data_IF_935537043878
#
_entry.id   IF_935537043878
#
_cell.length_a   1.000
_cell.length_b   1.000
_cell.length_c   1.000
_cell.angle_alpha   90.00
_cell.angle_beta   90.00
_cell.angle_gamma   90.00
#
_symmetry.space_group_name_H-M   'P 1'
#
loop_
_entity.id
_entity.type
_entity.pdbx_description
1 polymer ?
#
# COMPACT_ATOMS: atom_id res chain seq x y z
N UNK A 1 19.58 16.86 5.50
CA UNK A 1 19.11 15.27 4.84
C UNK A 1 20.47 15.24 3.69
N UNK A 2 20.76 14.27 3.66
CA UNK A 2 21.71 13.56 2.79
C UNK A 2 20.22 13.54 1.03
N UNK A 3 20.61 14.24 -0.13
CA UNK A 3 20.21 13.66 -0.81
C UNK A 3 20.00 12.76 -1.93
N UNK A 4 20.96 11.45 -1.14
CA UNK A 4 20.98 10.11 -0.97
C UNK A 4 20.32 9.69 -0.02
N UNK A 5 19.22 8.74 -0.67
CA UNK A 5 18.28 7.43 0.12
C UNK A 5 19.08 5.94 -0.40
N UNK A 6 19.59 5.43 0.35
CA UNK A 6 20.34 4.03 0.24
C UNK A 6 19.17 3.41 -0.08
N UNK A 7 19.25 1.93 -0.34
CA UNK A 7 18.50 0.87 -0.47
C UNK A 7 18.14 0.35 0.89
N UNK A 8 18.88 0.46 2.09
CA UNK A 8 18.72 -0.26 3.10
C UNK A 8 17.73 1.34 4.16
N UNK A 9 18.43 2.49 3.48
CA UNK A 9 17.92 3.73 4.66
C UNK A 9 16.34 3.84 4.15
N UNK A 10 15.60 4.63 5.48
CA UNK A 10 14.46 5.13 5.61
C UNK A 10 14.30 4.33 6.99
N UNK A 11 12.54 5.15 7.13
CA UNK A 11 12.01 4.54 8.11
C UNK A 11 11.73 3.51 8.31
N UNK A 12 12.20 2.15 8.36
CA UNK A 12 11.42 0.93 8.69
C UNK A 12 10.31 0.49 9.59
N UNK A 13 9.14 0.70 9.18
CA UNK A 13 8.20 -0.26 9.74
C UNK A 13 7.64 -1.46 10.17
N UNK A 14 8.09 -2.50 10.16
CA UNK A 14 8.19 -3.81 10.12
C UNK A 14 6.38 -4.53 9.40
N UNK A 15 6.19 -5.39 9.94
CA UNK A 15 4.52 -5.81 9.90
C UNK A 15 5.37 -6.44 9.07
N UNK A 16 3.71 -7.56 8.08
CA UNK A 16 3.59 -8.45 7.22
C UNK A 16 4.21 -7.83 5.73
N UNK A 17 4.06 -6.71 5.42
CA UNK A 17 4.18 -5.52 4.55
C UNK A 17 5.57 -5.00 4.31
N UNK A 18 6.66 -5.32 6.13
CA UNK A 18 7.95 -4.91 5.84
C UNK A 18 7.82 -3.33 4.84
N UNK A 19 7.09 -2.66 5.30
CA UNK A 19 7.30 -1.43 4.73
C UNK A 19 8.07 0.14 5.07
N UNK A 20 8.69 0.30 4.44
CA UNK A 20 10.08 1.56 4.67
C UNK A 20 9.31 2.57 4.11
N UNK A 21 9.07 3.80 4.45
CA UNK A 21 8.87 4.71 4.06
C UNK A 21 10.16 5.67 3.50
N UNK A 22 10.67 6.14 2.45
CA UNK A 22 11.70 6.37 1.52
C UNK A 22 11.95 8.48 1.62
N UNK A 23 10.19 8.80 1.46
CA UNK A 23 10.45 10.04 1.25
C UNK A 23 9.29 10.40 2.23
N UNK A 24 9.51 11.32 2.85
CA UNK A 24 8.49 11.63 3.75
C UNK A 24 7.86 13.08 3.73
N UNK A 25 6.52 13.35 3.83
CA UNK A 25 6.20 15.17 3.83
C UNK A 25 6.62 15.87 3.54
N UNK A 26 7.18 16.30 5.06
CA UNK A 26 8.34 17.46 5.03
C UNK A 26 9.53 17.29 4.32
N UNK A 27 9.99 15.94 3.21
CA UNK A 27 11.46 16.37 2.49
C UNK A 27 10.76 17.39 1.59
N UNK A 28 9.23 17.23 0.68
CA UNK A 28 8.71 17.86 -0.23
C UNK A 28 7.67 18.95 -0.23
N UNK A 29 7.33 19.63 1.18
CA UNK A 29 6.39 20.21 1.45
C UNK A 29 5.39 19.88 1.27
N UNK A 30 4.86 18.47 1.47
CA UNK A 30 3.50 18.17 0.90
C UNK A 30 3.38 17.42 -0.30
N UNK A 31 4.20 17.79 -1.19
CA UNK A 31 3.54 17.30 -2.74
C UNK A 31 3.49 16.09 -2.77
N UNK A 32 4.52 14.93 -2.35
CA UNK A 32 4.45 13.67 -2.22
C UNK A 32 5.16 12.93 -1.41
N UNK A 33 4.72 11.37 -0.90
CA UNK A 33 5.79 10.86 -0.18
C UNK A 33 6.17 9.41 -0.88
N UNK A 34 6.86 8.87 -0.98
CA UNK A 34 7.41 7.13 -1.22
C UNK A 34 7.39 6.22 -0.16
N UNK A 35 7.04 5.35 -0.27
CA UNK A 35 7.40 4.22 0.76
C UNK A 35 7.91 2.91 -0.72
N UNK A 36 8.49 1.59 0.05
CA UNK A 36 8.69 0.44 -0.53
C UNK A 36 8.08 -0.52 0.50
N UNK A 37 7.32 -1.07 -0.46
CA UNK A 37 6.58 -2.39 0.65
C UNK A 37 7.01 -3.58 0.41
N UNK A 38 7.04 -4.79 0.87
CA UNK A 38 7.19 -6.26 0.35
C UNK A 38 5.94 -7.07 0.33
N UNK A 39 5.08 -7.32 -0.90
CA UNK A 39 3.82 -8.27 -0.91
C UNK A 39 4.35 -9.54 -0.69
N UNK A 40 4.12 -10.32 0.32
CA UNK A 40 4.07 -11.59 0.80
C UNK A 40 3.43 -12.49 -0.16
N UNK A 41 4.14 -13.51 -0.63
CA UNK A 41 2.58 -14.60 -1.48
C UNK A 41 1.32 -15.40 -0.56
N UNK A 42 0.65 -14.83 -1.06
CA UNK A 42 -0.62 -15.35 -0.61
C UNK A 42 -0.77 -14.21 0.10
N UNK A 43 -1.06 -13.11 0.31
CA UNK A 43 -0.96 -11.86 0.54
C UNK A 43 -2.40 -11.10 -0.14
N UNK A 44 -2.84 -10.93 0.49
CA UNK A 44 -4.54 -9.91 -0.25
C UNK A 44 -4.70 -8.81 0.79
N UNK A 45 -4.65 -7.16 0.23
CA UNK A 45 -4.44 -6.16 0.34
C UNK A 45 -6.13 -5.84 0.53
N UNK A 46 -6.73 -6.16 1.37
CA UNK A 46 -8.19 -5.94 1.52
C UNK A 46 -8.99 -4.81 0.90
N UNK A 47 -9.89 -4.63 -0.19
CA UNK A 47 -10.14 -3.63 -1.07
C UNK A 47 -10.52 -2.01 0.20
N UNK A 48 -9.70 -1.18 -0.58
CA UNK A 48 -10.08 0.09 0.41
C UNK A 48 -9.65 1.20 -0.73
N UNK A 49 -10.42 2.56 0.03
CA UNK A 49 -10.21 3.70 -1.32
C UNK A 49 -8.89 5.22 -0.02
N UNK A 50 -8.54 5.81 -0.66
CA UNK A 50 -7.77 6.86 0.36
C UNK A 50 -8.06 8.57 -0.76
N UNK A 51 -7.19 9.37 -0.47
CA UNK A 51 -8.13 10.32 -0.90
C UNK A 51 -6.65 11.28 -1.39
N UNK A 52 -5.83 10.02 -1.46
CA UNK A 52 -4.35 10.81 -2.18
C UNK A 52 -5.12 9.85 -3.77
N UNK A 53 -3.91 10.46 -5.16
CA UNK A 53 -3.46 9.47 -6.30
C UNK A 53 -2.05 8.44 -5.74
N UNK A 54 -1.80 7.05 -5.86
CA UNK A 54 -0.91 6.24 -5.93
C UNK A 54 -0.23 5.63 -6.75
N UNK A 55 0.40 5.86 -7.32
CA UNK A 55 1.45 5.41 -8.69
C UNK A 55 2.40 4.31 -7.84
N UNK A 56 2.16 2.80 -8.21
CA UNK A 56 2.73 1.72 -7.66
C UNK A 56 3.74 1.51 -9.25
N UNK A 57 4.90 1.12 -8.29
CA UNK A 57 5.86 0.47 -9.19
C UNK A 57 6.58 -0.60 -8.56
N UNK A 58 6.14 -1.99 -9.77
CA UNK A 58 6.86 -3.19 -9.56
C UNK A 58 8.53 -3.12 -9.66
N UNK A 59 9.03 -3.41 -8.66
CA UNK A 59 10.32 -3.67 -9.13
C UNK A 59 10.66 -5.02 -8.78
N UNK A 60 10.14 -5.69 -8.05
CA UNK A 60 10.37 -7.51 -8.71
C UNK A 60 9.20 -8.30 -8.68
N UNK A 61 8.89 -8.65 -9.29
CA UNK A 61 7.94 -10.29 -8.85
C UNK A 61 6.61 -9.57 -9.48
N UNK A 62 5.94 -10.08 -9.70
CA UNK A 62 4.38 -9.73 -9.85
C UNK A 62 3.16 -9.94 -9.11
N UNK A 63 2.41 -8.85 -9.13
CA UNK A 63 0.93 -8.69 -8.31
C UNK A 63 -0.12 -8.41 -9.42
N UNK A 64 -1.28 -8.81 -8.47
CA UNK A 64 -2.40 -8.39 -8.96
C UNK A 64 -2.96 -7.20 -8.72
N UNK A 65 -4.04 -6.68 -9.35
CA UNK A 65 -4.46 -4.94 -8.66
C UNK A 65 -5.74 -5.35 -9.61
N UNK A 66 -6.88 -4.76 -8.25
CA UNK A 66 -8.10 -4.12 -8.87
C UNK A 66 -8.19 -2.87 -8.60
N UNK A 67 -8.77 -2.35 -9.52
CA UNK A 67 -8.67 -0.19 -9.68
C UNK A 67 -9.93 -0.34 -10.49
N UNK A 68 -11.16 0.01 -9.51
CA UNK A 68 -12.48 0.04 -9.88
C UNK A 68 -13.62 -1.43 -10.21
N UNK A 69 -13.33 -1.69 -11.36
CA UNK A 69 -14.28 -2.83 -11.72
C UNK A 69 -13.28 -3.45 -12.69
N UNK A 70 -11.54 -3.05 -13.05
CA UNK A 70 -10.89 -3.52 -14.17
C UNK A 70 -9.78 -4.51 -13.00
N UNK A 71 -9.64 -5.94 -13.32
CA UNK A 71 -7.97 -6.45 -13.07
C UNK A 71 -7.20 -6.34 -13.81
N UNK A 72 -5.78 -6.26 -13.07
CA UNK A 72 -4.93 -6.11 -14.13
C UNK A 72 -3.96 -7.04 -12.95
N UNK A 73 -2.71 -7.93 -13.75
CA UNK A 73 -1.37 -8.04 -13.51
C UNK A 73 -0.07 -7.08 -13.63
N UNK A 74 0.84 -6.97 -12.63
CA UNK A 74 1.24 -5.88 -13.14
C UNK A 74 2.44 -7.10 -12.26
N UNK A 75 3.73 -7.38 -13.78
CA UNK A 75 4.67 -7.72 -13.36
C UNK A 75 6.25 -6.71 -13.43
N UNK A 76 7.52 -7.11 -13.26
CA UNK A 76 8.79 -6.09 -12.84
C UNK A 76 8.60 -5.09 -13.81
N UNK A 77 8.91 -4.17 -13.33
CA UNK A 77 9.08 -2.77 -14.62
C UNK A 77 7.69 -2.46 -14.54
N UNK A 78 6.78 -2.41 -14.49
CA UNK A 78 5.13 -1.95 -14.53
C UNK A 78 4.84 -0.54 -13.50
N UNK A 79 3.93 0.06 -14.15
CA UNK A 79 3.32 0.67 -13.31
C UNK A 79 1.62 0.72 -13.22
N UNK A 80 1.27 1.16 -12.01
CA UNK A 80 -0.39 1.18 -12.12
C UNK A 80 -0.44 2.05 -11.10
N UNK A 81 -1.88 2.89 -11.61
CA UNK A 81 -2.49 3.99 -10.51
C UNK A 81 -3.94 3.43 -10.14
N UNK A 82 -3.32 3.87 -8.66
CA UNK A 82 -4.71 3.57 -7.88
C UNK A 82 -4.75 5.27 -7.54
N UNK A 83 -6.22 5.26 -7.86
CA UNK A 83 -6.50 6.90 -8.37
C UNK A 83 -7.32 7.16 -6.64
N UNK A 84 -7.38 8.80 -6.52
CA UNK A 84 -7.49 8.78 -5.41
C UNK A 84 -9.58 8.38 -5.12
N UNK A 85 -10.10 8.15 -4.35
CA UNK A 85 -11.62 7.72 -3.92
C UNK A 85 -12.07 6.64 -4.65
N UNK A 86 -11.09 5.84 -5.84
CA UNK A 86 -11.59 5.04 -6.49
C UNK A 86 -11.30 3.57 -5.32
N UNK A 87 -12.19 2.54 -5.68
CA UNK A 87 -12.40 1.32 -4.65
C UNK A 87 -10.36 0.75 -5.27
N UNK A 88 -9.66 -0.12 -4.40
CA UNK A 88 -8.70 -1.09 -5.26
C UNK A 88 -8.20 -1.35 -4.46
N UNK A 89 -7.66 -2.91 -4.85
CA UNK A 89 -7.00 -3.63 -4.27
C UNK A 89 -5.84 -4.22 -4.69
N UNK A 90 -4.34 -5.08 -4.08
CA UNK A 90 -3.60 -5.70 -4.45
C UNK A 90 -3.73 -7.25 -3.89
N UNK A 91 -2.73 -7.92 -4.52
CA UNK A 91 -2.28 -9.37 -4.20
C UNK A 91 -1.29 -10.22 -4.95
N UNK A 92 -1.15 -10.77 -4.26
CA UNK A 92 0.45 -11.46 -4.82
C UNK A 92 -0.09 -13.21 -4.24
N UNK A 93 -0.05 -13.53 -5.78
CA UNK A 93 -0.54 -15.17 -6.23
C UNK A 93 0.76 -15.82 -6.55
N UNK A 94 2.21 -15.46 -6.67
CA UNK A 94 2.94 -16.06 -6.98
C UNK A 94 3.85 -16.39 -5.59
N UNK A 95 4.70 -17.09 -5.80
CA UNK A 95 5.72 -18.34 -4.32
C UNK A 95 7.09 -17.60 -3.60
N UNK A 96 6.84 -16.50 -4.62
CA UNK A 96 7.95 -15.44 -3.74
C UNK A 96 7.25 -14.27 -3.49
N UNK A 97 7.58 -13.34 -2.78
CA UNK A 97 7.78 -12.12 -2.42
C UNK A 97 7.38 -11.05 -3.73
N UNK A 98 6.53 -10.15 -3.87
CA UNK A 98 6.76 -8.83 -5.16
C UNK A 98 7.38 -7.96 -4.17
N UNK A 99 8.27 -6.85 -4.51
CA UNK A 99 8.80 -5.93 -4.35
C UNK A 99 8.11 -4.89 -4.95
N UNK A 100 7.72 -3.71 -4.50
CA UNK A 100 7.17 -2.32 -4.73
C UNK A 100 7.72 -1.28 -4.73
N UNK A 101 6.94 -0.36 -5.02
CA UNK A 101 7.21 1.24 -4.93
C UNK A 101 5.99 1.85 -4.63
N UNK A 102 5.61 2.50 -3.85
CA UNK A 102 4.20 3.58 -3.87
C UNK A 102 4.01 5.48 -3.80
N UNK A 103 4.31 5.77 -4.74
CA UNK A 103 4.26 7.25 -4.94
C UNK A 103 2.97 8.09 -4.95
N UNK A 104 3.11 8.09 -3.22
CA UNK A 104 1.66 8.98 -3.03
C UNK A 104 1.25 10.43 -2.94
N UNK A 105 0.33 10.43 -3.79
CA UNK A 105 0.54 11.94 -4.06
C UNK A 105 -1.21 12.46 -3.61
N UNK A 106 -1.28 14.21 -2.66
CA UNK A 106 -0.36 14.36 -2.22
C UNK A 106 0.07 13.74 -1.31
N UNK A 107 1.32 13.83 -0.44
CA UNK A 107 1.63 13.58 0.80
C UNK A 107 1.03 13.45 1.48
N UNK A 108 1.49 12.63 3.08
CA UNK A 108 0.14 12.68 4.44
C UNK A 108 -0.25 11.02 4.48
N UNK A 109 -0.77 10.63 3.77
CA UNK A 109 -1.22 9.11 3.90
C UNK A 109 0.05 8.10 4.75
N UNK A 110 1.24 8.45 4.12
CA UNK A 110 2.23 7.79 4.49
C UNK A 110 2.43 8.19 5.99
N UNK A 111 1.84 8.81 7.28
CA UNK A 111 1.47 9.00 8.68
C UNK A 111 0.91 7.85 9.42
N UNK A 112 -0.13 7.55 8.07
CA UNK A 112 -0.81 6.16 8.43
C UNK A 112 -0.50 4.81 8.92
N UNK A 113 0.90 4.41 8.36
CA UNK A 113 1.64 3.50 8.11
C UNK A 113 2.39 3.57 9.49
N UNK A 114 2.98 5.05 9.72
CA UNK A 114 3.90 4.86 10.61
C UNK A 114 2.78 4.48 12.15
N UNK A 115 2.02 5.17 12.11
CA UNK A 115 0.89 5.14 13.16
C UNK A 115 0.48 3.95 13.63
N UNK A 116 0.06 3.20 12.36
CA UNK A 116 -0.67 2.13 12.81
C UNK A 116 0.77 0.72 12.99
N UNK A 117 1.54 0.91 12.58
CA UNK A 117 2.90 0.56 12.92
C UNK A 117 2.95 0.35 14.58
N UNK A 118 2.85 1.41 15.41
CA UNK A 118 2.81 1.91 16.48
C UNK A 118 1.95 1.25 17.41
N UNK A 119 0.53 0.91 16.68
CA UNK A 119 -0.62 0.37 17.23
C UNK A 119 -0.18 -1.22 17.99
N UNK A 120 -0.60 -1.04 19.44
CA UNK A 120 -0.66 -2.83 19.95
C UNK A 120 -1.60 -3.44 18.88
N UNK A 121 -0.67 -5.06 18.69
CA UNK A 121 -1.72 -5.63 18.24
C UNK A 121 -3.19 -5.84 19.27
N UNK A 122 -4.13 -5.90 18.08
CA UNK A 122 -5.61 -5.57 18.50
C UNK A 122 -6.38 -4.74 18.89
N UNK A 123 -5.65 -3.45 18.86
CA UNK A 123 -6.15 -2.24 18.86
C UNK A 123 -6.82 -1.83 18.15
N UNK A 124 -8.17 -2.00 17.83
CA UNK A 124 -9.06 -2.02 16.85
C UNK A 124 -9.59 -0.67 16.94
N UNK A 125 -9.84 0.30 17.57
CA UNK A 125 -10.16 1.58 17.91
C UNK A 125 -9.18 2.39 17.78
N UNK A 126 -8.04 2.41 17.64
CA UNK A 126 -6.85 3.21 17.35
C UNK A 126 -6.43 2.87 15.74
N UNK A 127 -6.67 1.71 15.51
CA UNK A 127 -6.43 1.44 13.64
C UNK A 127 -7.79 2.62 12.97
N UNK A 128 -9.00 2.35 13.32
CA UNK A 128 -10.45 3.21 13.11
C UNK A 128 -10.24 4.46 12.96
N UNK A 129 -9.58 4.93 14.36
CA UNK A 129 -9.05 6.26 14.45
C UNK A 129 -8.07 6.88 13.44
N UNK A 130 -6.88 6.44 13.33
CA UNK A 130 -5.40 6.36 12.27
C UNK A 130 -7.02 6.06 11.30
N UNK A 131 -7.25 5.53 10.88
CA UNK A 131 -8.08 5.33 9.49
C UNK A 131 -8.81 6.82 9.13
N UNK A 132 -9.72 6.92 9.63
CA UNK A 132 -10.49 8.20 9.77
C UNK A 132 -9.49 9.43 10.03
N UNK A 133 -8.74 9.68 10.23
CA UNK A 133 -7.60 10.63 10.18
C UNK A 133 -7.22 11.28 8.98
N UNK A 134 -6.51 9.63 8.53
CA UNK A 134 -5.71 9.96 6.82
C UNK A 134 -6.74 9.62 5.83
N UNK A 135 -7.84 9.48 6.03
CA UNK A 135 -9.35 9.45 4.72
C UNK A 135 -9.01 8.03 4.65
N UNK A 136 -8.38 6.86 4.92
CA UNK A 136 -8.35 5.27 4.06
C UNK A 136 -9.80 4.79 4.97
N UNK A 137 -10.62 4.18 3.96
CA UNK A 137 -11.48 3.69 4.11
C UNK A 137 -11.31 1.93 3.78
N UNK A 138 -11.56 1.04 4.76
CA UNK A 138 -11.52 -0.26 4.39
C UNK A 138 -13.12 -0.92 4.23
N UNK A 139 -12.54 -2.01 2.92
CA UNK A 139 -13.83 -2.30 2.40
C UNK A 139 -14.05 -3.37 2.66
N UNK A 140 -14.08 -4.25 3.89
CA UNK A 140 -14.29 -5.82 4.06
C UNK A 140 -15.55 -6.70 3.63
N UNK A 141 -16.78 -5.98 3.90
CA UNK A 141 -17.81 -6.53 2.93
C UNK A 141 -17.87 -6.57 1.85
N UNK A 142 -16.98 -5.74 0.71
CA UNK A 142 -17.16 -5.26 -0.37
C UNK A 142 -17.14 -7.11 -1.44
N UNK A 143 -18.14 -6.86 -2.08
CA UNK A 143 -17.98 -8.17 -3.13
C UNK A 143 -16.76 -8.66 -3.74
N UNK A 144 -16.01 -7.41 -4.02
CA UNK A 144 -14.83 -8.10 -4.91
C UNK A 144 -13.53 -8.58 -3.69
N UNK A 145 -13.57 -8.55 -2.46
CA UNK A 145 -13.07 -9.25 -1.32
C UNK A 145 -12.86 -10.66 -1.65
N UNK A 146 -14.58 -11.32 -1.67
CA UNK A 146 -14.64 -12.50 -1.82
C UNK A 146 -14.51 -13.07 -3.50
N UNK A 147 -14.87 -12.43 -4.67
CA UNK A 147 -14.37 -12.58 -5.84
C UNK A 147 -12.42 -12.99 -5.81
N UNK A 148 -11.96 -11.92 -5.23
CA UNK A 148 -10.43 -12.22 -5.32
C UNK A 148 -10.17 -13.41 -4.52
N UNK A 149 -10.62 -13.45 -3.09
CA UNK A 149 -9.89 -15.07 -2.18
C UNK A 149 -10.50 -15.77 -3.11
N UNK A 150 -11.74 -16.19 -3.81
CA UNK A 150 -12.07 -17.55 -4.50
C UNK A 150 -11.60 -17.85 -6.20
N UNK A 151 -11.43 -16.38 -7.01
CA UNK A 151 -10.46 -16.86 -7.86
C UNK A 151 -9.58 -17.34 -8.08
N UNK A 152 -8.45 -16.61 -6.72
CA UNK A 152 -6.69 -16.81 -6.84
C UNK A 152 -6.58 -17.36 -5.47
N UNK A 153 -7.33 -17.59 -4.55
CA UNK A 153 -6.67 -19.03 -4.16
C UNK A 153 -6.68 -18.09 -2.57
N UNK A 154 -6.69 -16.85 -2.15
CA UNK A 154 -5.94 -16.34 -1.21
C UNK A 154 -6.77 -16.00 -0.35
#
# INVERSE_FOLDING_TARGET
MSFVIGPSEGRQLGGKFEVVVKVRSEHTGGVMAVIEEIIPPGALITPHTHQNDVWVHVLTGEIGVLVGDEIALAAAGAWALKPRNVLHAMWNTQTAPARIIEVLTPAGSERWFEETAELQPGDEEGFRASCQRHGIQFHPDSPWLRTLKERYGL
#
